data_IF_530070643224
#
_entry.id   IF_530070643224
#
_cell.length_a   1.000
_cell.length_b   1.000
_cell.length_c   1.000
_cell.angle_alpha   90.00
_cell.angle_beta   90.00
_cell.angle_gamma   90.00
#
_symmetry.space_group_name_H-M   'P 1'
#
loop_
_entity.id
_entity.type
_entity.pdbx_description
1 polymer ?
#
# COMPACT_ATOMS: atom_id res chain seq x y z
N UNK A 1 8.75 -27.36 22.01
CA UNK A 1 8.00 -27.92 21.36
C UNK A 1 7.53 -29.70 21.36
N UNK A 2 6.78 -30.22 21.32
CA UNK A 2 6.49 -31.38 21.33
C UNK A 2 6.21 -31.71 20.14
N UNK A 3 7.14 -32.82 19.15
CA UNK A 3 7.07 -32.80 18.01
C UNK A 3 6.44 -34.23 17.71
N UNK A 4 4.96 -34.25 17.58
CA UNK A 4 4.14 -35.17 17.20
C UNK A 4 3.95 -35.87 16.11
N UNK A 5 5.45 -36.57 14.89
CA UNK A 5 5.17 -37.02 14.09
C UNK A 5 3.60 -37.79 13.59
N UNK A 6 3.21 -38.17 14.14
CA UNK A 6 2.02 -38.95 13.75
C UNK A 6 0.84 -38.05 13.50
N UNK A 7 0.71 -36.13 13.67
CA UNK A 7 -0.23 -35.10 13.51
C UNK A 7 0.04 -34.58 12.05
N UNK A 8 1.72 -34.45 11.81
CA UNK A 8 2.14 -34.12 10.55
C UNK A 8 1.89 -34.67 9.44
N UNK A 9 2.04 -36.22 9.04
CA UNK A 9 1.80 -36.96 8.14
C UNK A 9 0.27 -36.78 7.86
N UNK A 10 -0.90 -36.47 8.53
CA UNK A 10 -2.14 -36.31 8.01
C UNK A 10 -2.68 -35.24 7.04
N UNK A 11 -1.82 -34.22 7.42
CA UNK A 11 -2.20 -32.36 7.49
C UNK A 11 -2.51 -32.50 5.23
N UNK A 12 -3.05 -32.61 4.81
CA UNK A 12 -2.71 -32.37 3.30
C UNK A 12 -2.26 -30.98 3.53
N UNK A 13 -1.73 -30.37 2.69
CA UNK A 13 -1.19 -29.24 2.28
C UNK A 13 -1.89 -28.71 2.19
N UNK A 14 -2.61 -27.96 2.91
CA UNK A 14 -3.27 -26.66 2.87
C UNK A 14 -2.93 -25.77 1.78
N UNK A 15 -3.58 -25.73 0.41
CA UNK A 15 -3.25 -24.68 -0.43
C UNK A 15 -4.02 -23.70 -0.40
N UNK A 16 -4.30 -22.87 0.65
CA UNK A 16 -4.55 -21.80 1.09
C UNK A 16 -4.37 -20.68 -0.15
N UNK A 17 -4.81 -20.62 -1.03
CA UNK A 17 -4.75 -19.34 -1.80
C UNK A 17 -5.79 -18.70 -1.64
N UNK A 18 -5.59 -17.27 -0.74
CA UNK A 18 -6.59 -16.65 -0.61
C UNK A 18 -7.08 -15.66 -2.00
N UNK A 19 -8.46 -15.89 -2.06
CA UNK A 19 -8.87 -14.84 -3.50
C UNK A 19 -8.27 -13.92 -3.63
N UNK A 20 -8.42 -12.92 -2.00
CA UNK A 20 -7.86 -11.38 -1.97
C UNK A 20 -6.57 -11.44 -1.75
N UNK A 21 -5.24 -12.77 -1.87
CA UNK A 21 -4.07 -12.40 -1.43
C UNK A 21 -3.23 -12.68 -2.78
N UNK A 22 -3.82 -11.74 -3.90
CA UNK A 22 -2.85 -11.64 -5.25
C UNK A 22 -1.86 -10.61 -5.12
N UNK A 23 -0.84 -11.05 -5.41
CA UNK A 23 0.30 -9.91 -5.63
C UNK A 23 -0.04 -9.51 -6.48
N UNK A 24 -0.49 -8.02 -6.20
CA UNK A 24 -0.49 -7.21 -7.19
C UNK A 24 0.62 -6.83 -7.75
N UNK A 25 0.99 -7.30 -9.40
CA UNK A 25 2.05 -6.94 -9.94
C UNK A 25 2.20 -5.28 -10.54
N UNK A 26 2.84 -4.55 -9.78
CA UNK A 26 2.72 -3.02 -9.69
C UNK A 26 3.74 -2.40 -11.39
N UNK A 27 2.89 -2.19 -12.30
CA UNK A 27 3.69 -2.20 -13.93
C UNK A 27 4.47 -0.43 -13.86
N UNK A 28 4.16 0.33 -13.06
CA UNK A 28 4.84 1.25 -12.53
C UNK A 28 4.46 1.99 -11.35
N UNK A 29 6.15 2.57 -10.78
CA UNK A 29 5.76 3.09 -9.00
C UNK A 29 4.81 3.94 -8.98
N UNK A 30 3.86 4.28 -8.32
CA UNK A 30 3.31 4.99 -7.98
C UNK A 30 3.66 6.39 -7.43
N UNK A 31 3.65 7.52 -7.60
CA UNK A 31 4.25 8.56 -7.23
C UNK A 31 3.93 8.43 -5.83
N UNK A 32 3.24 7.99 -4.88
CA UNK A 32 2.94 7.86 -3.31
C UNK A 32 3.61 7.05 -2.69
N UNK A 33 4.07 5.95 -3.44
CA UNK A 33 4.88 4.74 -3.08
C UNK A 33 6.03 4.74 -1.64
N UNK A 34 6.95 5.91 -1.70
CA UNK A 34 7.33 6.09 -1.16
C UNK A 34 6.90 6.49 0.36
N UNK A 35 5.81 7.38 0.27
CA UNK A 35 5.04 8.10 1.81
C UNK A 35 4.37 6.69 1.96
N UNK A 36 3.73 5.48 1.13
CA UNK A 36 2.95 4.50 1.57
C UNK A 36 4.52 3.50 2.64
N UNK A 37 5.31 3.51 1.71
CA UNK A 37 6.44 2.78 2.46
C UNK A 37 6.80 2.85 4.42
N UNK A 38 6.57 4.74 4.07
CA UNK A 38 7.46 4.98 5.09
C UNK A 38 6.14 4.83 6.69
N UNK A 39 4.96 5.02 5.57
CA UNK A 39 4.04 4.97 6.66
C UNK A 39 3.60 3.33 7.13
N UNK A 40 3.66 2.20 6.16
CA UNK A 40 3.36 1.18 6.93
C UNK A 40 4.84 0.34 7.13
N UNK A 41 6.20 0.81 7.26
CA UNK A 41 7.35 0.25 7.76
C UNK A 41 8.15 1.37 7.65
N UNK A 42 8.38 2.54 8.18
CA UNK A 42 9.22 3.63 8.71
C UNK A 42 10.15 3.60 7.32
N UNK A 43 10.57 3.37 6.36
CA UNK A 43 11.07 2.77 5.50
C UNK A 43 11.33 4.40 4.57
N UNK A 44 12.66 5.09 4.86
CA UNK A 44 13.36 5.78 4.06
C UNK A 44 13.94 5.94 3.01
N UNK A 45 13.62 6.21 1.66
CA UNK A 45 14.29 5.66 0.25
C UNK A 45 16.11 6.39 0.77
N UNK A 46 17.14 5.25 0.59
CA UNK A 46 18.54 5.79 0.88
C UNK A 46 18.72 7.19 -0.26
N UNK A 47 18.43 6.79 -1.78
CA UNK A 47 18.75 8.19 -2.35
C UNK A 47 18.10 9.07 -2.15
N UNK A 48 17.52 9.75 -0.95
CA UNK A 48 16.73 10.73 -0.81
C UNK A 48 17.97 11.66 0.18
N UNK A 49 18.11 12.90 -0.51
CA UNK A 49 19.02 14.00 0.15
C UNK A 49 18.46 14.12 1.18
N UNK A 50 19.21 15.23 2.17
CA UNK A 50 18.39 15.46 3.84
C UNK A 50 16.82 16.40 3.39
N UNK A 51 17.08 17.13 3.02
CA UNK A 51 15.92 18.29 2.86
C UNK A 51 14.67 16.98 1.66
N UNK A 52 14.89 16.60 0.75
CA UNK A 52 14.02 15.23 0.42
C UNK A 52 13.24 14.67 1.53
N UNK A 53 14.19 14.11 2.61
CA UNK A 53 13.60 13.32 4.03
C UNK A 53 12.56 14.00 4.86
N UNK A 54 13.52 15.56 5.38
CA UNK A 54 12.72 16.86 5.81
C UNK A 54 10.94 16.60 5.15
N UNK A 55 11.28 17.07 4.09
CA UNK A 55 10.03 17.21 2.85
C UNK A 55 8.92 15.89 3.58
N UNK A 56 9.43 14.68 3.28
CA UNK A 56 8.93 13.16 3.37
C UNK A 56 7.84 13.29 5.27
N UNK A 57 9.13 13.58 5.95
CA UNK A 57 8.77 13.72 7.33
C UNK A 57 7.57 14.61 7.63
N UNK A 58 7.35 15.90 6.90
CA UNK A 58 6.70 16.89 6.85
C UNK A 58 5.07 16.76 6.60
N UNK A 59 5.69 16.06 5.38
CA UNK A 59 4.41 15.82 4.10
C UNK A 59 3.37 15.04 5.18
N UNK A 60 4.03 13.40 5.71
CA UNK A 60 4.14 12.01 6.39
C UNK A 60 2.51 13.15 7.44
N UNK A 61 3.11 14.06 8.15
CA UNK A 61 1.84 14.12 9.18
C UNK A 61 0.02 14.17 8.50
N UNK A 62 0.14 14.34 7.61
CA UNK A 62 -1.11 14.64 6.40
C UNK A 62 -1.50 13.38 5.55
N UNK A 63 -1.08 12.37 5.63
CA UNK A 63 -1.30 10.99 5.22
C UNK A 63 -1.19 9.97 6.38
N UNK A 64 -2.25 9.02 5.99
CA UNK A 64 -2.58 8.26 6.55
C UNK A 64 -2.46 6.66 5.79
N UNK A 65 -2.14 5.51 6.53
CA UNK A 65 -2.20 4.29 5.41
C UNK A 65 -2.96 3.24 5.87
N UNK A 66 -4.20 3.09 5.28
CA UNK A 66 -5.26 2.11 5.78
C UNK A 66 -4.90 0.62 4.18
N UNK A 67 -4.03 -0.29 4.92
CA UNK A 67 -3.95 -1.06 3.69
C UNK A 67 -4.95 -1.47 2.60
N UNK A 68 -4.83 -1.58 1.55
CA UNK A 68 -3.98 -1.27 0.44
C UNK A 68 -3.79 0.10 0.37
N UNK A 69 -4.16 1.39 0.88
CA UNK A 69 -4.55 2.42 0.60
C UNK A 69 -4.00 3.85 1.23
N UNK A 70 -3.39 4.67 0.88
CA UNK A 70 -3.31 5.92 0.89
C UNK A 70 -4.02 7.16 0.95
N UNK A 71 -4.49 7.81 2.25
CA UNK A 71 -5.26 8.39 2.01
C UNK A 71 -4.66 10.06 2.64
N UNK A 72 -4.85 11.36 2.07
CA UNK A 72 -4.31 12.70 2.85
C UNK A 72 -5.84 13.09 2.82
N UNK A 73 -5.21 13.76 4.02
CA UNK A 73 -6.37 14.93 4.67
C UNK A 73 -6.08 16.00 4.50
N UNK A 74 -7.10 17.04 3.86
CA UNK A 74 -7.28 18.00 2.63
C UNK A 74 -7.76 18.96 3.86
N UNK A 75 -7.28 20.47 3.81
CA UNK A 75 -8.02 21.70 4.54
C UNK A 75 -9.20 21.76 4.59
N UNK A 76 -10.05 20.95 4.10
CA UNK A 76 -11.60 21.01 4.44
C UNK A 76 -11.68 19.55 5.45
N UNK A 77 -10.62 19.44 6.02
CA UNK A 77 -10.61 18.04 7.12
C UNK A 77 -11.34 16.79 6.72
N UNK A 78 -11.17 16.90 5.03
CA UNK A 78 -11.55 15.27 4.58
C UNK A 78 -10.42 14.53 4.39
N UNK A 79 -10.80 12.88 4.89
CA UNK A 79 -10.08 12.22 4.10
C UNK A 79 -9.92 11.89 2.99
N UNK A 80 -8.64 11.90 1.75
CA UNK A 80 -9.17 11.44 0.20
C UNK A 80 -8.32 10.80 0.03
N UNK A 81 -8.84 9.87 -0.71
CA UNK A 81 -7.92 8.29 -1.17
C UNK A 81 -6.86 8.55 -1.96
N UNK A 82 -5.56 8.91 -2.11
CA UNK A 82 -4.77 8.65 -3.37
C UNK A 82 -4.32 8.15 -4.48
N UNK A 83 -4.51 8.12 -5.37
CA UNK A 83 -5.03 7.06 -6.68
C UNK A 83 -4.37 7.43 -7.38
N UNK A 84 -3.30 6.87 -7.96
CA UNK A 84 -2.58 6.26 -9.28
C UNK A 84 -2.47 6.68 -10.42
N UNK A 85 -2.17 7.40 -11.24
CA UNK A 85 -2.38 8.01 -12.26
C UNK A 85 -3.03 7.00 -13.43
N UNK A 86 -3.12 5.59 -13.56
CA UNK A 86 -3.51 5.02 -14.28
C UNK A 86 -5.15 4.35 -13.67
N UNK A 87 -5.11 4.28 -12.22
CA UNK A 87 -6.42 4.42 -11.48
C UNK A 87 -7.43 5.50 -12.02
N UNK A 88 -7.05 6.60 -11.98
CA UNK A 88 -7.65 7.86 -12.00
C UNK A 88 -8.12 8.18 -13.11
N UNK A 89 -7.36 7.00 -14.61
CA UNK A 89 -8.20 7.27 -15.42
C UNK A 89 -9.14 6.26 -15.94
N UNK A 90 -9.01 5.28 -15.08
CA UNK A 90 -9.91 4.28 -15.12
C UNK A 90 -10.94 4.71 -14.62
N UNK A 91 -10.93 4.55 -12.91
CA UNK A 91 -12.20 5.85 -12.85
C UNK A 91 -13.05 6.73 -13.51
N UNK A 92 -12.38 7.58 -14.29
CA UNK A 92 -12.74 8.48 -15.21
C UNK A 92 -13.74 8.40 -16.67
N UNK A 93 -12.82 7.30 -17.03
CA UNK A 93 -13.61 6.93 -17.96
C UNK A 93 -14.94 5.92 -17.25
N UNK A 94 -14.89 5.21 -16.39
CA UNK A 94 -16.22 4.29 -15.83
C UNK A 94 -17.08 5.80 -15.33
N UNK A 95 -16.94 6.96 -14.69
CA UNK A 95 -18.00 8.09 -14.76
C UNK A 95 -18.41 8.86 -15.22
N UNK A 96 -17.62 9.10 -16.51
CA UNK A 96 -18.18 9.94 -17.53
C UNK A 96 -18.26 9.58 -19.11
N UNK A 97 -17.78 7.63 -19.33
CA UNK A 97 -18.05 7.51 -21.11
C UNK A 97 -19.14 6.58 -20.92
N UNK A 98 -20.05 6.40 -19.97
CA UNK A 98 -20.83 5.72 -19.96
C UNK A 98 -22.70 5.71 -21.43
#
# INVERSE_FOLDING_TARGET
RLDNAVVTAKEKNIAEEFPNERLLSISERPWFADMANFKAGNVVPKDYTWQQKKKLFHDAKQYWWDDPYIFKERSDGLMRRCVAGAEARSIMWHCHDS
#
